data_IF_247464759594
#
_entry.id   IF_247464759594
#
_cell.length_a   1.000
_cell.length_b   1.000
_cell.length_c   1.000
_cell.angle_alpha   90.00
_cell.angle_beta   90.00
_cell.angle_gamma   90.00
#
_symmetry.space_group_name_H-M   'P 1'
#
loop_
_entity.id
_entity.type
_entity.pdbx_description
1 polymer ?
2 polymer ?
3 non-polymer ?
4 non-polymer ?
5 non-polymer ?
6 non-polymer ?
7 water ?
#
# COMPACT_ATOMS: atom_id res chain seq x y z
N UNK A 1 16.42 -11.51 -24.82
CA UNK A 1 15.21 -11.11 -24.02
C UNK A 1 15.40 -9.70 -23.45
N UNK A 2 14.32 -8.91 -23.43
CA UNK A 2 14.39 -7.54 -22.93
C UNK A 2 13.30 -7.35 -21.87
N UNK A 3 13.61 -6.55 -20.85
CA UNK A 3 12.78 -6.49 -19.65
C UNK A 3 11.44 -5.78 -19.84
N UNK A 4 11.30 -4.98 -20.90
CA UNK A 4 10.02 -4.28 -21.14
C UNK A 4 8.97 -5.19 -21.77
N UNK A 5 9.43 -6.25 -22.44
CA UNK A 5 8.53 -7.26 -23.01
C UNK A 5 8.46 -8.51 -22.13
N UNK A 6 7.26 -8.82 -21.65
CA UNK A 6 7.01 -10.03 -20.87
C UNK A 6 7.85 -10.10 -19.58
N UNK A 7 8.29 -8.93 -19.10
CA UNK A 7 9.19 -8.81 -17.92
C UNK A 7 10.53 -9.54 -18.12
N UNK A 8 10.95 -9.65 -19.38
CA UNK A 8 12.16 -10.41 -19.71
C UNK A 8 12.06 -11.88 -19.38
N UNK A 9 10.85 -12.36 -19.11
CA UNK A 9 10.60 -13.75 -18.70
C UNK A 9 10.77 -13.97 -17.20
N UNK A 10 11.19 -12.93 -16.48
CA UNK A 10 11.51 -13.04 -15.06
C UNK A 10 10.23 -13.13 -14.22
N UNK A 11 10.30 -13.85 -13.11
CA UNK A 11 9.15 -13.93 -12.21
C UNK A 11 9.01 -12.61 -11.44
N UNK A 12 10.13 -12.00 -11.06
CA UNK A 12 10.15 -10.73 -10.34
C UNK A 12 10.89 -9.63 -11.12
N UNK A 13 12.11 -9.28 -10.71
CA UNK A 13 12.80 -8.12 -11.26
C UNK A 13 13.74 -8.52 -12.39
N UNK A 14 13.95 -7.59 -13.32
CA UNK A 14 14.72 -7.85 -14.53
C UNK A 14 15.68 -6.70 -14.78
N UNK A 15 16.95 -7.03 -15.07
CA UNK A 15 17.95 -6.06 -15.51
C UNK A 15 18.47 -6.39 -16.91
N UNK A 16 18.45 -5.37 -17.78
CA UNK A 16 19.08 -5.42 -19.09
C UNK A 16 20.58 -5.16 -18.93
N UNK A 17 21.39 -5.91 -19.67
CA UNK A 17 22.85 -5.75 -19.63
C UNK A 17 23.44 -5.56 -21.03
N UNK A 18 24.69 -5.08 -21.08
CA UNK A 18 25.33 -4.76 -22.36
C UNK A 18 25.46 -6.01 -23.23
N UNK A 19 24.77 -5.97 -24.37
CA UNK A 19 24.71 -7.09 -25.30
C UNK A 19 23.30 -7.65 -25.34
N UNK A 20 23.19 -8.93 -25.69
CA UNK A 20 21.91 -9.63 -25.62
C UNK A 20 21.80 -10.35 -24.26
N UNK A 21 22.20 -9.65 -23.19
CA UNK A 21 22.27 -10.21 -21.84
C UNK A 21 21.14 -9.70 -20.95
N UNK A 22 20.59 -10.60 -20.13
CA UNK A 22 19.50 -10.30 -19.23
C UNK A 22 19.74 -11.04 -17.92
N UNK A 23 19.55 -10.36 -16.79
CA UNK A 23 19.66 -10.99 -15.49
C UNK A 23 18.40 -10.73 -14.68
N UNK A 24 17.71 -11.80 -14.28
CA UNK A 24 16.60 -11.70 -13.35
C UNK A 24 17.11 -11.63 -11.93
N UNK A 25 16.32 -10.98 -11.07
CA UNK A 25 16.67 -10.85 -9.67
C UNK A 25 15.41 -11.05 -8.84
N UNK A 26 15.58 -11.27 -7.54
CA UNK A 26 14.43 -11.46 -6.67
C UNK A 26 14.49 -10.51 -5.46
N UNK A 27 13.32 -10.26 -4.90
CA UNK A 27 13.15 -9.50 -3.67
C UNK A 27 13.89 -10.19 -2.53
N UNK A 28 14.28 -9.43 -1.52
CA UNK A 28 14.79 -10.02 -0.28
C UNK A 28 13.82 -11.07 0.23
N UNK A 29 14.36 -12.17 0.76
CA UNK A 29 13.57 -13.27 1.24
C UNK A 29 13.25 -14.30 0.17
N UNK A 30 13.82 -14.11 -1.02
CA UNK A 30 13.70 -15.05 -2.15
C UNK A 30 15.07 -15.30 -2.77
N UNK A 31 15.24 -16.47 -3.40
CA UNK A 31 16.43 -16.79 -4.17
C UNK A 31 16.03 -17.21 -5.57
N UNK A 32 16.95 -17.01 -6.52
CA UNK A 32 16.69 -17.27 -7.94
C UNK A 32 17.06 -18.72 -8.23
N UNK A 33 16.20 -19.41 -8.97
CA UNK A 33 16.45 -20.81 -9.29
C UNK A 33 17.41 -20.87 -10.49
N UNK A 34 17.89 -22.07 -10.79
CA UNK A 34 18.88 -22.30 -11.84
C UNK A 34 18.32 -22.04 -13.23
N UNK A 35 17.00 -21.99 -13.36
CA UNK A 35 16.38 -21.59 -14.65
C UNK A 35 16.63 -20.13 -14.97
N UNK A 36 17.09 -19.36 -13.98
CA UNK A 36 17.45 -17.98 -14.19
C UNK A 36 16.28 -17.02 -14.15
N UNK A 37 15.07 -17.53 -13.94
CA UNK A 37 13.86 -16.71 -13.98
C UNK A 37 12.95 -16.85 -12.76
N UNK A 38 12.92 -18.01 -12.12
CA UNK A 38 11.99 -18.30 -11.03
C UNK A 38 12.59 -17.90 -9.68
N UNK A 39 11.72 -17.50 -8.75
CA UNK A 39 12.12 -17.11 -7.39
C UNK A 39 11.45 -18.06 -6.41
N UNK A 40 12.15 -18.48 -5.36
CA UNK A 40 11.60 -19.35 -4.34
C UNK A 40 11.87 -18.71 -2.96
N UNK A 41 10.90 -18.74 -2.04
CA UNK A 41 11.15 -18.19 -0.70
C UNK A 41 12.34 -18.82 0.05
N UNK A 42 13.03 -18.01 0.81
CA UNK A 42 14.13 -18.46 1.65
C UNK A 42 13.84 -18.24 3.14
N UNK A 43 12.68 -17.64 3.44
CA UNK A 43 12.26 -17.33 4.81
C UNK A 43 10.86 -17.88 5.01
N UNK A 44 10.41 -17.91 6.27
CA UNK A 44 9.09 -18.44 6.63
C UNK A 44 7.97 -17.55 6.12
N UNK A 45 8.19 -16.24 6.17
CA UNK A 45 7.15 -15.27 5.83
C UNK A 45 7.65 -14.25 4.81
N UNK A 46 7.87 -14.69 3.55
CA UNK A 46 8.34 -13.78 2.52
C UNK A 46 7.24 -12.77 2.18
N UNK A 47 7.64 -11.60 1.69
CA UNK A 47 6.67 -10.56 1.36
C UNK A 47 5.75 -11.00 0.23
N UNK A 48 4.49 -10.56 0.31
CA UNK A 48 3.58 -10.72 -0.81
C UNK A 48 2.99 -12.11 -0.98
N UNK A 49 3.19 -12.99 -0.01
CA UNK A 49 2.53 -14.28 -0.02
C UNK A 49 1.64 -14.41 1.20
N UNK A 50 0.52 -15.11 1.01
CA UNK A 50 -0.52 -15.23 2.05
C UNK A 50 -0.45 -16.61 2.68
N UNK A 51 0.16 -16.72 3.87
CA UNK A 51 0.40 -18.02 4.48
C UNK A 51 -0.80 -18.98 4.51
N UNK A 52 -1.98 -18.52 4.89
CA UNK A 52 -3.11 -19.45 4.99
C UNK A 52 -3.52 -20.02 3.61
N UNK A 53 -3.21 -19.29 2.53
CA UNK A 53 -3.51 -19.77 1.18
C UNK A 53 -2.39 -20.61 0.60
N UNK A 54 -1.15 -20.35 1.01
CA UNK A 54 0.01 -21.14 0.60
C UNK A 54 -0.02 -22.52 1.27
N UNK A 55 -0.55 -22.58 2.50
CA UNK A 55 -0.85 -23.86 3.17
C UNK A 55 -2.10 -24.53 2.58
N UNK A 56 -3.06 -23.70 2.14
CA UNK A 56 -4.31 -24.09 1.43
C UNK A 56 -5.52 -23.83 2.32
N UNK B 1 -14.99 0.74 2.34
CA UNK B 1 -15.11 0.07 1.05
C UNK B 1 -16.60 -0.10 0.69
N UNK B 2 -16.97 0.36 -0.50
CA UNK B 2 -18.35 0.26 -1.00
C UNK B 2 -18.41 -0.85 -2.07
N UNK B 3 -19.33 -1.80 -1.87
CA UNK B 3 -19.59 -2.86 -2.85
C UNK B 3 -18.58 -3.99 -2.88
N UNK B 4 -17.79 -4.12 -1.81
CA UNK B 4 -16.79 -5.17 -1.68
C UNK B 4 -17.33 -6.35 -0.90
N UNK B 5 -16.42 -7.10 -0.28
CA UNK B 5 -16.77 -8.24 0.54
C UNK B 5 -15.85 -8.29 1.75
N UNK B 6 -16.21 -9.09 2.72
CA UNK B 6 -15.35 -9.25 3.90
C UNK B 6 -14.10 -9.95 3.42
N UNK B 7 -12.94 -9.43 3.79
CA UNK B 7 -11.68 -10.12 3.47
C UNK B 7 -11.56 -11.28 4.48
N UNK B 8 -11.48 -12.53 4.01
CA UNK B 8 -11.37 -13.58 5.02
C UNK B 8 -10.17 -13.36 5.93
N UNK B 9 -10.34 -13.60 7.22
CA UNK B 9 -9.27 -13.36 8.20
C UNK B 9 -7.95 -14.01 7.77
N UNK B 10 -6.90 -13.20 7.69
CA UNK B 10 -5.57 -13.67 7.31
C UNK B 10 -5.25 -13.50 5.84
N UNK B 11 -6.24 -13.12 5.02
CA UNK B 11 -5.98 -13.01 3.57
C UNK B 11 -5.53 -11.61 3.12
N UNK B 12 -5.47 -10.67 4.06
CA UNK B 12 -4.95 -9.34 3.84
C UNK B 12 -3.91 -9.05 4.97
N UNK B 13 -2.86 -9.87 5.12
CA UNK B 13 -2.02 -9.84 6.32
C UNK B 13 -1.08 -8.64 6.45
N UNK B 14 -0.99 -7.85 5.39
CA UNK B 14 -0.22 -6.60 5.37
C UNK B 14 -1.03 -5.36 5.73
N UNK B 15 -2.35 -5.53 5.88
CA UNK B 15 -3.23 -4.40 6.21
C UNK B 15 -2.89 -3.86 7.59
N UNK B 16 -2.83 -2.54 7.71
CA UNK B 16 -2.59 -1.86 8.99
C UNK B 16 -3.78 -0.99 9.34
N UNK B 17 -4.13 -0.93 10.61
CA UNK B 17 -5.13 0.02 11.12
C UNK B 17 -4.39 1.05 11.94
N UNK B 18 -4.61 2.32 11.64
CA UNK B 18 -4.04 3.40 12.44
C UNK B 18 -5.11 4.00 13.34
N UNK B 19 -4.73 4.19 14.60
CA UNK B 19 -5.62 4.69 15.65
C UNK B 19 -5.01 5.92 16.28
N UNK B 20 -5.85 6.91 16.61
CA UNK B 20 -5.39 8.02 17.43
C UNK B 20 -6.35 8.17 18.61
N UNK B 21 -5.79 8.08 19.81
CA UNK B 21 -6.59 8.06 21.04
C UNK B 21 -7.64 6.94 21.03
N UNK B 22 -7.26 5.81 20.43
CA UNK B 22 -8.13 4.65 20.30
C UNK B 22 -9.14 4.69 19.17
N UNK B 23 -9.29 5.82 18.50
CA UNK B 23 -10.26 5.94 17.43
C UNK B 23 -9.64 5.69 16.05
N UNK B 24 -10.41 5.03 15.20
CA UNK B 24 -9.98 4.77 13.84
C UNK B 24 -9.61 6.04 13.10
N UNK B 25 -8.40 6.05 12.52
CA UNK B 25 -7.91 7.18 11.76
C UNK B 25 -7.88 6.86 10.26
N UNK B 26 -7.08 5.86 9.92
CA UNK B 26 -6.74 5.55 8.54
C UNK B 26 -6.25 4.11 8.42
N UNK B 27 -5.95 3.70 7.19
CA UNK B 27 -5.32 2.43 6.95
C UNK B 27 -3.84 2.61 6.65
N UNK B 28 -3.17 1.50 6.41
CA UNK B 28 -1.78 1.49 6.01
C UNK B 28 -1.37 0.13 5.49
N UNK B 29 -0.13 0.04 5.05
CA UNK B 29 0.44 -1.21 4.51
C UNK B 29 1.79 -1.51 5.13
N UNK B 30 1.94 -2.68 5.72
CA UNK B 30 3.23 -3.15 6.24
C UNK B 30 4.12 -3.51 5.04
N UNK B 31 5.32 -2.95 4.96
CA UNK B 31 6.27 -3.38 3.91
C UNK B 31 7.57 -4.01 4.45
N UNK B 32 7.78 -3.89 5.75
CA UNK B 32 8.83 -4.63 6.46
C UNK B 32 8.40 -4.68 7.93
N UNK B 33 9.19 -5.32 8.79
CA UNK B 33 8.78 -5.44 10.19
C UNK B 33 8.67 -4.14 10.97
N UNK B 34 9.31 -3.05 10.53
CA UNK B 34 9.19 -1.77 11.24
C UNK B 34 8.68 -0.62 10.37
N UNK B 35 8.35 -0.90 9.11
CA UNK B 35 7.93 0.15 8.19
C UNK B 35 6.52 -0.06 7.65
N UNK B 36 5.73 1.02 7.68
CA UNK B 36 4.34 1.06 7.20
C UNK B 36 4.19 2.25 6.24
N UNK B 37 3.49 2.03 5.11
CA UNK B 37 3.21 3.08 4.17
C UNK B 37 1.76 3.48 4.33
N UNK B 38 1.51 4.78 4.41
CA UNK B 38 0.13 5.27 4.52
C UNK B 38 0.00 6.55 3.66
N UNK B 39 -1.07 7.32 3.89
CA UNK B 39 -1.31 8.56 3.17
C UNK B 39 -0.92 9.76 4.01
N UNK B 40 -0.23 10.74 3.42
CA UNK B 40 0.12 11.94 4.15
C UNK B 40 -1.09 12.69 4.74
N UNK B 41 -2.23 12.71 4.02
CA UNK B 41 -3.38 13.53 4.48
C UNK B 41 -4.02 13.04 5.78
N UNK B 42 -3.77 11.78 6.15
CA UNK B 42 -4.24 11.22 7.40
C UNK B 42 -3.68 11.94 8.62
N UNK B 43 -2.55 12.64 8.44
CA UNK B 43 -1.85 13.26 9.56
C UNK B 43 -1.97 14.79 9.63
N UNK B 44 -2.87 15.36 8.82
CA UNK B 44 -3.07 16.81 8.76
C UNK B 44 -3.54 17.41 10.09
N UNK B 45 -4.30 16.65 10.87
CA UNK B 45 -4.95 17.19 12.08
C UNK B 45 -4.48 16.57 13.38
N UNK B 46 -3.33 15.90 13.38
CA UNK B 46 -2.80 15.28 14.59
C UNK B 46 -2.17 16.36 15.48
N UNK B 47 -2.62 16.41 16.73
CA UNK B 47 -2.13 17.43 17.67
C UNK B 47 -0.98 16.88 18.52
N UNK B 48 -1.15 15.66 19.03
CA UNK B 48 -0.12 14.96 19.81
C UNK B 48 0.23 13.61 19.17
N UNK B 49 1.42 13.55 18.58
CA UNK B 49 1.89 12.36 17.86
C UNK B 49 2.06 11.12 18.75
N UNK B 50 2.12 11.31 20.07
CA UNK B 50 2.28 10.19 21.01
C UNK B 50 1.02 9.33 21.18
N UNK B 51 -0.10 9.79 20.62
CA UNK B 51 -1.35 9.07 20.68
C UNK B 51 -1.61 8.22 19.42
N UNK B 52 -0.63 8.10 18.53
CA UNK B 52 -0.77 7.36 17.26
C UNK B 52 -0.29 5.92 17.42
N UNK B 53 -1.16 4.96 17.14
CA UNK B 53 -0.88 3.55 17.28
C UNK B 53 -1.18 2.83 15.95
N UNK B 54 -0.30 1.90 15.56
CA UNK B 54 -0.55 1.00 14.42
C UNK B 54 -0.91 -0.41 14.90
N UNK B 55 -1.95 -0.99 14.29
CA UNK B 55 -2.35 -2.34 14.62
C UNK B 55 -2.19 -3.25 13.40
N UNK B 56 -1.46 -4.34 13.59
CA UNK B 56 -1.28 -5.39 12.57
C UNK B 56 -2.08 -6.61 13.02
N UNK B 57 -2.43 -7.48 12.07
CA UNK B 57 -3.12 -8.71 12.41
C UNK B 57 -4.59 -8.51 12.77
N UNK B 58 -5.12 -7.33 12.47
CA UNK B 58 -6.49 -6.99 12.86
C UNK B 58 -7.45 -7.52 11.80
N UNK B 59 -8.65 -7.85 12.25
CA UNK B 59 -9.68 -8.30 11.33
C UNK B 59 -11.04 -7.74 11.73
N UNK B 60 -11.48 -8.09 12.94
CA UNK B 60 -12.81 -7.72 13.48
C UNK B 60 -12.59 -6.79 14.66
N UNK B 61 -13.09 -5.56 14.53
CA UNK B 61 -12.86 -4.51 15.53
C UNK B 61 -13.64 -4.70 16.84
N UNK B 62 -14.60 -5.61 16.84
CA UNK B 62 -15.46 -5.81 18.01
C UNK B 62 -14.89 -6.80 19.03
N UNK B 63 -13.84 -7.53 18.64
CA UNK B 63 -13.31 -8.59 19.48
C UNK B 63 -11.79 -8.65 19.44
N UNK B 64 -11.20 -9.09 20.52
CA UNK B 64 -9.77 -9.34 20.55
C UNK B 64 -9.57 -10.83 20.45
N UNK B 65 -8.89 -11.29 19.40
CA UNK B 65 -8.64 -12.73 19.25
C UNK B 65 -7.19 -13.18 19.49
N UNK B 66 -6.30 -12.23 19.72
CA UNK B 66 -4.92 -12.53 20.08
C UNK B 66 -3.93 -12.48 18.94
N UNK B 67 -4.41 -12.31 17.70
CA UNK B 67 -3.53 -12.17 16.55
C UNK B 67 -3.13 -10.71 16.30
N UNK B 68 -3.78 -9.78 16.98
CA UNK B 68 -3.50 -8.37 16.84
C UNK B 68 -2.18 -8.00 17.51
N UNK B 69 -1.41 -7.13 16.87
CA UNK B 69 -0.18 -6.61 17.44
C UNK B 69 -0.19 -5.10 17.29
N UNK B 70 -0.11 -4.39 18.40
CA UNK B 70 -0.11 -2.93 18.41
C UNK B 70 1.28 -2.37 18.65
N UNK B 71 1.63 -1.31 17.92
CA UNK B 71 2.91 -0.62 18.04
C UNK B 71 2.72 0.89 18.06
N UNK B 72 3.49 1.57 18.90
CA UNK B 72 3.58 3.01 18.83
C UNK B 72 4.31 3.39 17.53
N UNK B 73 3.90 4.49 16.93
CA UNK B 73 4.53 5.02 15.73
C UNK B 73 5.60 6.00 16.17
N UNK B 74 6.85 5.70 15.85
CA UNK B 74 8.02 6.50 16.25
C UNK B 74 8.36 7.67 15.32
N UNK B 75 8.03 7.56 14.03
CA UNK B 75 8.33 8.61 13.05
C UNK B 75 7.25 8.57 11.99
N UNK B 76 6.78 9.74 11.56
CA UNK B 76 5.93 9.88 10.38
C UNK B 76 6.72 10.74 9.39
N UNK B 77 7.03 10.19 8.22
CA UNK B 77 7.88 10.88 7.25
C UNK B 77 7.04 11.22 6.02
N UNK B 78 7.02 12.50 5.66
CA UNK B 78 6.18 13.02 4.58
C UNK B 78 7.05 13.75 3.54
N UNK B 79 6.70 13.65 2.24
CA UNK B 79 7.57 14.32 1.27
C UNK B 79 7.45 15.81 1.39
N UNK B 80 8.55 16.52 1.13
CA UNK B 80 8.57 17.99 1.21
C UNK B 80 7.54 18.65 0.31
N UNK B 81 7.19 17.96 -0.77
CA UNK B 81 6.27 18.46 -1.78
C UNK B 81 4.79 18.37 -1.41
N UNK B 82 4.48 17.62 -0.36
CA UNK B 82 3.10 17.49 0.11
C UNK B 82 2.66 18.77 0.83
N UNK B 83 1.49 19.27 0.47
CA UNK B 83 0.92 20.44 1.11
C UNK B 83 -0.35 20.07 1.88
N UNK B 84 -0.36 20.24 3.21
CA UNK B 84 -1.57 19.93 3.96
C UNK B 84 -2.84 20.53 3.37
N UNK B 85 -3.91 19.75 3.37
CA UNK B 85 -5.19 20.17 2.80
C UNK B 85 -5.38 19.89 1.31
N UNK B 86 -4.33 19.42 0.63
CA UNK B 86 -4.39 19.14 -0.80
C UNK B 86 -4.16 17.66 -1.10
N UNK B 87 -4.14 17.30 -2.38
CA UNK B 87 -4.18 15.88 -2.77
C UNK B 87 -2.89 15.31 -3.33
N UNK B 88 -2.01 16.16 -3.84
CA UNK B 88 -0.82 15.70 -4.54
C UNK B 88 0.24 15.22 -3.54
N UNK B 89 1.01 14.21 -3.92
CA UNK B 89 2.07 13.64 -3.07
C UNK B 89 1.56 13.04 -1.76
N UNK B 90 0.47 12.27 -1.86
CA UNK B 90 -0.25 11.81 -0.70
C UNK B 90 0.31 10.48 -0.22
N UNK B 91 1.46 10.56 0.43
CA UNK B 91 2.14 9.37 0.91
C UNK B 91 2.89 9.69 2.18
N UNK B 92 2.94 8.72 3.10
CA UNK B 92 3.70 8.84 4.36
C UNK B 92 4.36 7.51 4.65
N UNK B 93 5.56 7.57 5.21
CA UNK B 93 6.29 6.39 5.63
C UNK B 93 6.43 6.46 7.13
N UNK B 94 5.93 5.42 7.82
CA UNK B 94 5.89 5.37 9.27
C UNK B 94 6.88 4.33 9.78
N UNK B 95 7.68 4.72 10.77
CA UNK B 95 8.55 3.78 11.47
C UNK B 95 7.92 3.41 12.79
N UNK B 96 7.80 2.10 13.02
CA UNK B 96 7.26 1.60 14.25
C UNK B 96 8.34 1.64 15.33
N UNK B 97 7.90 1.80 16.57
CA UNK B 97 8.81 1.91 17.70
C UNK B 97 9.53 0.60 17.97
N UNK B 98 8.84 -0.53 17.71
CA UNK B 98 9.41 -1.87 17.83
C UNK B 98 8.89 -2.67 16.65
N UNK B 99 9.69 -3.65 16.16
CA UNK B 99 9.18 -4.47 15.06
C UNK B 99 7.94 -5.27 15.40
N UNK B 100 7.06 -5.46 14.43
CA UNK B 100 6.05 -6.48 14.56
C UNK B 100 6.71 -7.85 14.33
N UNK B 101 6.07 -8.90 14.86
CA UNK B 101 6.50 -10.27 14.69
C UNK B 101 5.71 -10.84 13.52
N UNK B 102 6.41 -11.35 12.51
CA UNK B 102 5.71 -11.95 11.38
C UNK B 102 5.09 -13.27 11.81
N UNK B 103 3.85 -13.49 11.36
CA UNK B 103 3.04 -14.66 11.75
C UNK B 103 2.16 -14.97 10.54
N UNK B 104 1.32 -16.00 10.64
CA UNK B 104 0.37 -16.26 9.55
C UNK B 104 -0.56 -15.08 9.29
N UNK B 105 -0.75 -14.22 10.30
CA UNK B 105 -1.69 -13.10 10.17
C UNK B 105 -1.04 -11.74 10.01
N UNK B 106 0.28 -11.71 9.95
CA UNK B 106 1.06 -10.47 9.82
C UNK B 106 2.27 -10.75 8.92
N UNK B 107 2.20 -10.21 7.70
CA UNK B 107 3.17 -10.41 6.64
C UNK B 107 3.28 -9.11 5.85
N UNK B 108 4.51 -8.70 5.45
CA UNK B 108 4.61 -7.48 4.68
C UNK B 108 4.23 -7.70 3.22
N UNK B 109 3.74 -6.65 2.59
CA UNK B 109 3.54 -6.64 1.14
C UNK B 109 4.86 -6.24 0.47
N UNK B 110 5.13 -6.74 -0.73
CA UNK B 110 6.39 -6.41 -1.39
C UNK B 110 6.34 -5.01 -1.96
N UNK B 111 7.33 -4.18 -1.62
CA UNK B 111 7.52 -2.90 -2.28
C UNK B 111 8.33 -3.19 -3.53
N UNK B 112 7.75 -3.01 -4.72
CA UNK B 112 8.47 -3.41 -5.91
C UNK B 112 9.57 -2.45 -6.32
N UNK B 113 10.48 -2.90 -7.20
CA UNK B 113 11.38 -1.97 -7.90
C UNK B 113 10.60 -1.07 -8.82
N UNK B 114 11.13 0.13 -9.07
CA UNK B 114 10.44 1.13 -9.89
C UNK B 114 10.19 0.63 -11.31
N UNK B 115 11.23 0.11 -11.96
CA UNK B 115 11.10 -0.32 -13.36
C UNK B 115 10.07 -1.44 -13.51
N UNK B 116 10.14 -2.45 -12.64
CA UNK B 116 9.17 -3.53 -12.62
C UNK B 116 7.75 -2.99 -12.43
N UNK B 117 7.60 -2.02 -11.53
CA UNK B 117 6.29 -1.46 -11.25
C UNK B 117 5.74 -0.68 -12.41
N UNK B 118 6.60 0.11 -13.06
CA UNK B 118 6.18 0.93 -14.19
C UNK B 118 5.98 0.13 -15.48
N UNK B 119 6.85 -0.85 -15.72
CA UNK B 119 6.81 -1.61 -16.98
C UNK B 119 5.86 -2.80 -16.95
N UNK B 120 5.63 -3.38 -15.77
CA UNK B 120 4.86 -4.60 -15.68
C UNK B 120 3.61 -4.44 -14.80
N UNK B 121 3.80 -4.04 -13.55
CA UNK B 121 2.66 -3.95 -12.62
C UNK B 121 1.61 -2.94 -13.07
N UNK B 122 2.06 -1.83 -13.65
CA UNK B 122 1.15 -0.77 -14.14
C UNK B 122 0.15 -1.25 -15.19
N UNK B 123 0.42 -2.39 -15.82
CA UNK B 123 -0.45 -2.96 -16.87
C UNK B 123 -1.24 -4.19 -16.44
N UNK B 124 -1.14 -4.56 -15.17
CA UNK B 124 -2.04 -5.55 -14.59
C UNK B 124 -3.38 -4.84 -14.36
N UNK B 125 -4.45 -5.34 -14.95
CA UNK B 125 -5.69 -4.57 -14.94
C UNK B 125 -6.31 -4.43 -13.54
N UNK B 126 -6.51 -5.55 -12.86
CA UNK B 126 -7.23 -5.59 -11.60
C UNK B 126 -6.27 -5.69 -10.41
N UNK B 127 -6.64 -5.01 -9.31
CA UNK B 127 -5.86 -5.01 -8.09
C UNK B 127 -6.84 -4.92 -6.93
N UNK B 128 -6.39 -5.25 -5.72
CA UNK B 128 -7.27 -5.27 -4.55
C UNK B 128 -7.04 -4.05 -3.66
N UNK B 129 -8.14 -3.47 -3.17
CA UNK B 129 -8.09 -2.37 -2.21
C UNK B 129 -8.87 -2.79 -0.96
N UNK B 130 -8.37 -2.42 0.22
CA UNK B 130 -8.98 -2.89 1.45
C UNK B 130 -9.01 -1.85 2.56
N UNK B 131 -9.93 -2.04 3.52
CA UNK B 131 -10.02 -1.20 4.69
C UNK B 131 -11.28 -1.39 5.52
N UNK B 132 -11.31 -0.67 6.64
CA UNK B 132 -12.43 -0.65 7.56
C UNK B 132 -13.25 0.65 7.39
N UNK B 133 -13.19 1.26 6.22
CA UNK B 133 -13.84 2.54 5.98
C UNK B 133 -15.34 2.38 5.80
N UNK B 134 -15.98 3.48 5.43
CA UNK B 134 -17.44 3.53 5.23
C UNK B 134 -17.88 2.52 4.19
N UNK B 135 -18.97 1.82 4.50
CA UNK B 135 -19.56 0.83 3.63
C UNK B 135 -20.46 1.48 2.58
N UNK B 136 -20.85 2.73 2.84
CA UNK B 136 -21.64 3.57 1.91
C UNK B 136 -21.22 5.02 2.06
N UNK B 137 -21.44 5.81 1.02
CA UNK B 137 -21.29 7.26 1.14
C UNK B 137 -22.26 7.75 2.23
N UNK B 138 -21.76 8.54 3.18
CA UNK B 138 -22.57 8.99 4.31
C UNK B 138 -23.04 7.85 5.21
N UNK B 139 -22.27 6.77 5.25
CA UNK B 139 -22.66 5.58 5.98
C UNK B 139 -21.67 5.19 7.05
N UNK B 140 -22.05 4.20 7.86
CA UNK B 140 -21.22 3.67 8.94
C UNK B 140 -20.00 2.93 8.39
N UNK B 141 -18.96 2.85 9.20
CA UNK B 141 -17.75 2.12 8.84
C UNK B 141 -17.88 0.64 9.17
N UNK B 142 -17.00 -0.15 8.57
CA UNK B 142 -17.01 -1.61 8.72
C UNK B 142 -16.42 -2.09 10.03
N UNK B 143 -17.03 -3.10 10.65
CA UNK B 143 -16.44 -3.80 11.78
C UNK B 143 -15.44 -4.90 11.37
N UNK B 144 -15.66 -5.48 10.20
CA UNK B 144 -14.73 -6.48 9.64
C UNK B 144 -14.02 -5.90 8.42
N UNK B 145 -12.76 -6.28 8.22
CA UNK B 145 -11.99 -5.78 7.10
C UNK B 145 -12.64 -6.14 5.78
N UNK B 147 -12.68 -5.92 1.39
CA UNK B 147 -11.81 -5.93 0.24
C UNK B 147 -12.61 -5.81 -1.07
N UNK B 148 -11.99 -5.15 -2.07
CA UNK B 148 -12.64 -4.88 -3.37
C UNK B 148 -11.64 -5.00 -4.52
N UNK B 149 -12.06 -5.65 -5.60
CA UNK B 149 -11.24 -5.77 -6.80
C UNK B 149 -11.61 -4.60 -7.72
N UNK B 150 -10.64 -3.79 -8.11
CA UNK B 150 -10.86 -2.61 -8.98
C UNK B 150 -9.92 -2.62 -10.17
N UNK B 151 -10.42 -2.24 -11.36
CA UNK B 151 -9.59 -2.04 -12.55
C UNK B 151 -8.94 -0.66 -12.62
N UNK B 152 -7.69 -0.63 -13.06
CA UNK B 152 -6.92 0.59 -13.20
C UNK B 152 -7.12 1.19 -14.58
N UNK B 153 -7.17 2.51 -14.65
CA UNK B 153 -7.33 3.26 -15.90
C UNK B 153 -6.05 4.03 -16.19
N UNK B 154 -5.72 4.18 -17.47
CA UNK B 154 -4.76 5.20 -17.88
C UNK B 154 -5.37 6.58 -17.61
N UNK B 155 -4.55 7.53 -17.22
CA UNK B 155 -5.08 8.84 -16.79
C UNK B 155 -5.84 9.60 -17.89
N UNK B 156 -5.44 9.41 -19.14
CA UNK B 156 -6.18 9.99 -20.26
C UNK B 156 -7.62 9.46 -20.30
N UNK B 157 -7.76 8.15 -20.12
CA UNK B 157 -9.07 7.50 -20.12
C UNK B 157 -9.89 7.91 -18.89
N UNK B 158 -9.23 8.12 -17.74
CA UNK B 158 -9.92 8.54 -16.51
C UNK B 158 -10.55 9.93 -16.70
N UNK B 159 -9.81 10.82 -17.35
CA UNK B 159 -10.29 12.17 -17.61
C UNK B 159 -11.41 12.20 -18.65
N UNK B 160 -11.27 11.41 -19.72
CA UNK B 160 -12.31 11.26 -20.76
C UNK B 160 -13.63 10.67 -20.22
N UNK B 161 -13.54 9.81 -19.21
CA UNK B 161 -14.71 9.14 -18.65
C UNK B 161 -15.34 9.87 -17.46
N UNK B 162 -14.58 10.73 -16.79
CA UNK B 162 -15.06 11.40 -15.59
C UNK B 162 -16.03 12.53 -15.91
N UNK B 163 -17.29 12.38 -15.49
CA UNK B 163 -18.35 13.35 -15.78
C UNK B 163 -19.39 13.39 -14.65
N UNK B 168 -12.81 20.68 -9.39
CA UNK B 168 -12.23 19.34 -9.27
C UNK B 168 -10.69 19.39 -9.24
N UNK B 169 -10.06 18.53 -8.42
CA UNK B 169 -8.60 18.42 -8.48
C UNK B 169 -8.09 17.69 -9.75
N UNK B 170 -6.89 18.05 -10.21
CA UNK B 170 -6.27 17.39 -11.36
C UNK B 170 -5.86 15.95 -10.98
N UNK B 171 -5.74 15.08 -11.97
CA UNK B 171 -5.06 13.79 -11.78
C UNK B 171 -3.60 13.99 -12.23
N UNK B 172 -2.68 14.04 -11.27
CA UNK B 172 -1.26 14.27 -11.57
C UNK B 172 -0.50 12.97 -11.87
N UNK B 173 0.76 13.12 -12.25
CA UNK B 173 1.62 11.97 -12.51
C UNK B 173 1.93 11.18 -11.23
N UNK B 174 1.59 11.75 -10.07
CA UNK B 174 1.77 11.07 -8.79
C UNK B 174 0.51 10.35 -8.31
N UNK B 175 -0.45 10.19 -9.23
CA UNK B 175 -1.73 9.55 -8.96
C UNK B 175 -2.11 8.60 -10.08
N UNK B 176 -3.03 7.70 -9.80
CA UNK B 176 -3.77 6.98 -10.86
C UNK B 176 -5.23 6.74 -10.45
N UNK B 177 -6.10 6.58 -11.44
CA UNK B 177 -7.49 6.24 -11.20
C UNK B 177 -7.73 4.76 -11.27
N UNK B 178 -8.65 4.30 -10.42
CA UNK B 178 -9.11 2.92 -10.44
C UNK B 178 -10.52 2.82 -9.88
N UNK B 179 -11.29 1.88 -10.44
CA UNK B 179 -12.62 1.56 -9.94
C UNK B 179 -13.67 1.60 -11.06
N UNK B 180 -14.86 2.09 -10.72
CA UNK B 180 -16.02 2.02 -11.61
C UNK B 180 -16.78 3.33 -11.56
N UNK B 181 -17.28 3.79 -12.71
CA UNK B 181 -17.99 5.06 -12.76
C UNK B 181 -19.52 4.95 -12.59
N UNK B 182 -20.04 3.75 -12.31
CA UNK B 182 -21.49 3.51 -12.24
C UNK B 182 -22.09 3.60 -10.83
N UNK B 183 -21.29 4.02 -9.86
CA UNK B 183 -21.77 4.28 -8.51
C UNK B 183 -21.88 3.07 -7.58
N UNK B 184 -21.29 1.95 -7.98
CA UNK B 184 -21.49 0.68 -7.29
C UNK B 184 -20.35 0.27 -6.36
N UNK B 185 -19.12 0.68 -6.70
CA UNK B 185 -17.92 0.07 -6.09
C UNK B 185 -16.77 1.08 -6.00
N UNK B 186 -16.20 1.24 -4.81
CA UNK B 186 -15.15 2.24 -4.59
C UNK B 186 -14.55 2.04 -3.19
N UNK B 187 -13.39 2.63 -2.97
CA UNK B 187 -12.91 2.81 -1.61
C UNK B 187 -13.53 4.10 -1.08
N UNK B 188 -13.47 4.34 0.23
CA UNK B 188 -14.21 5.46 0.81
C UNK B 188 -13.44 6.06 1.98
N UNK B 189 -14.05 7.07 2.60
CA UNK B 189 -13.48 7.69 3.79
C UNK B 189 -13.27 6.63 4.82
N UNK B 190 -12.12 6.67 5.48
CA UNK B 190 -11.76 5.68 6.47
C UNK B 190 -10.85 4.63 5.89
N UNK B 191 -10.89 4.44 4.56
CA UNK B 191 -9.96 3.53 3.87
C UNK B 191 -8.62 4.19 3.51
N UNK B 192 -8.58 5.52 3.56
CA UNK B 192 -7.40 6.30 3.19
C UNK B 192 -6.16 5.71 3.83
N UNK B 193 -5.08 5.64 3.06
CA UNK B 193 -3.83 5.07 3.53
C UNK B 193 -3.64 3.60 3.25
N UNK B 194 -4.74 2.89 3.00
CA UNK B 194 -4.69 1.47 2.82
C UNK B 194 -4.10 1.07 1.48
N UNK B 195 -3.80 -0.22 1.32
CA UNK B 195 -3.15 -0.75 0.13
C UNK B 195 -4.05 -0.88 -1.08
N UNK B 196 -3.48 -0.54 -2.23
CA UNK B 196 -3.90 -1.03 -3.53
C UNK B 196 -2.79 -1.99 -3.96
N UNK B 197 -3.10 -3.28 -3.95
CA UNK B 197 -2.13 -4.36 -4.11
C UNK B 197 -2.39 -5.13 -5.38
N UNK B 198 -1.32 -5.44 -6.09
CA UNK B 198 -1.38 -6.04 -7.42
C UNK B 198 -0.66 -7.39 -7.41
N UNK B 199 -1.32 -8.41 -7.94
CA UNK B 199 -0.77 -9.75 -8.02
C UNK B 199 -0.07 -9.95 -9.36
N UNK B 200 1.14 -10.51 -9.31
CA UNK B 200 1.90 -10.82 -10.51
C UNK B 200 2.75 -12.06 -10.29
N UNK B 201 2.46 -13.09 -11.09
CA UNK B 201 3.15 -14.38 -11.02
C UNK B 201 3.37 -14.88 -9.59
N UNK B 202 2.29 -14.97 -8.83
CA UNK B 202 2.28 -15.62 -7.53
C UNK B 202 2.60 -14.78 -6.31
N UNK B 203 2.89 -13.50 -6.53
CA UNK B 203 3.27 -12.56 -5.46
C UNK B 203 2.51 -11.24 -5.59
N UNK B 204 2.19 -10.63 -4.44
CA UNK B 204 1.46 -9.37 -4.36
C UNK B 204 2.42 -8.22 -4.07
N UNK B 205 2.17 -7.08 -4.71
CA UNK B 205 3.04 -5.91 -4.65
C UNK B 205 2.24 -4.65 -4.36
N UNK B 206 2.86 -3.70 -3.65
CA UNK B 206 2.23 -2.38 -3.42
C UNK B 206 2.33 -1.48 -4.64
N UNK B 207 1.18 -1.16 -5.24
CA UNK B 207 1.13 -0.25 -6.38
C UNK B 207 0.43 1.07 -6.09
N UNK B 208 -0.41 1.12 -5.06
CA UNK B 208 -1.11 2.36 -4.76
C UNK B 208 -1.50 2.51 -3.32
N UNK B 209 -1.90 3.73 -2.96
CA UNK B 209 -2.40 4.05 -1.63
C UNK B 209 -3.77 4.73 -1.79
N UNK B 210 -4.76 4.28 -1.04
CA UNK B 210 -6.09 4.93 -1.05
C UNK B 210 -5.91 6.38 -0.67
N UNK B 211 -6.30 7.30 -1.56
CA UNK B 211 -6.01 8.72 -1.38
C UNK B 211 -7.25 9.63 -1.39
N UNK B 212 -7.91 9.74 -2.53
CA UNK B 212 -9.08 10.62 -2.59
C UNK B 212 -10.08 10.27 -3.68
N UNK B 213 -11.20 10.99 -3.68
CA UNK B 213 -12.18 10.88 -4.73
C UNK B 213 -13.31 11.87 -4.49
N UNK B 214 -14.28 11.86 -5.39
CA UNK B 214 -15.52 12.66 -5.25
C UNK B 214 -16.55 11.86 -4.50
N UNK B 215 -16.81 12.23 -3.26
CA UNK B 215 -17.64 11.42 -2.37
C UNK B 215 -17.09 10.01 -2.41
N UNK B 216 -17.98 9.01 -2.42
CA UNK B 216 -17.60 7.60 -2.56
C UNK B 216 -18.59 6.92 -3.46
N UNK B 217 -18.12 6.14 -4.43
CA UNK B 217 -19.01 5.49 -5.38
C UNK B 217 -19.97 6.52 -6.03
N UNK B 218 -19.45 7.69 -6.38
CA UNK B 218 -20.25 8.74 -7.05
C UNK B 218 -20.28 8.45 -8.54
N UNK B 219 -21.48 8.45 -9.12
CA UNK B 219 -21.60 8.19 -10.55
C UNK B 219 -20.77 9.19 -11.35
N UNK B 220 -20.07 8.67 -12.36
CA UNK B 220 -19.23 9.48 -13.23
C UNK B 220 -17.83 9.73 -12.69
N UNK B 221 -17.48 9.08 -11.58
CA UNK B 221 -16.18 9.33 -10.96
C UNK B 221 -15.52 8.03 -10.51
N UNK B 222 -14.20 8.05 -10.46
CA UNK B 222 -13.39 6.90 -10.07
C UNK B 222 -12.64 7.24 -8.78
N UNK B 223 -12.17 6.21 -8.07
CA UNK B 223 -11.26 6.45 -6.93
C UNK B 223 -9.89 6.89 -7.43
N UNK B 224 -9.19 7.69 -6.62
CA UNK B 224 -7.86 8.16 -7.00
C UNK B 224 -6.85 7.68 -5.94
N UNK B 225 -5.72 7.17 -6.43
CA UNK B 225 -4.73 6.45 -5.63
C UNK B 225 -3.37 7.08 -5.86
N UNK B 226 -2.55 7.13 -4.82
CA UNK B 226 -1.17 7.59 -4.94
C UNK B 226 -0.38 6.57 -5.77
N UNK B 227 0.36 7.05 -6.74
CA UNK B 227 1.13 6.20 -7.65
C UNK B 227 2.45 5.89 -6.99
N UNK B 228 2.50 4.76 -6.30
CA UNK B 228 3.63 4.43 -5.40
C UNK B 228 4.94 4.29 -6.18
N UNK B 229 4.85 3.92 -7.46
CA UNK B 229 6.07 3.77 -8.26
C UNK B 229 6.93 5.04 -8.32
N UNK B 230 6.31 6.21 -8.16
CA UNK B 230 7.04 7.47 -8.17
C UNK B 230 7.87 7.66 -6.90
N UNK B 231 7.57 6.87 -5.87
CA UNK B 231 8.18 7.05 -4.54
C UNK B 231 9.12 5.94 -4.08
N UNK B 232 9.36 4.93 -4.92
CA UNK B 232 10.12 3.76 -4.50
C UNK B 232 11.52 4.17 -4.03
N UNK B 233 12.20 5.00 -4.81
CA UNK B 233 13.60 5.39 -4.49
C UNK B 233 13.64 6.25 -3.24
N UNK B 234 12.68 7.17 -3.12
CA UNK B 234 12.47 7.99 -1.92
C UNK B 234 12.28 7.13 -0.68
N UNK B 235 11.40 6.14 -0.78
CA UNK B 235 11.14 5.21 0.34
C UNK B 235 12.36 4.36 0.70
N UNK B 236 13.03 3.82 -0.31
CA UNK B 236 14.16 2.94 -0.08
C UNK B 236 15.28 3.69 0.63
N UNK B 237 15.53 4.93 0.23
CA UNK B 237 16.56 5.74 0.86
C UNK B 237 16.26 6.02 2.33
N UNK B 238 15.00 6.37 2.62
CA UNK B 238 14.57 6.61 3.99
C UNK B 238 14.70 5.35 4.86
N UNK B 239 14.37 4.19 4.31
CA UNK B 239 14.47 2.97 5.09
C UNK B 239 15.94 2.60 5.41
N UNK B 240 16.89 3.14 4.65
CA UNK B 240 18.33 2.93 4.88
C UNK B 240 18.94 3.97 5.80
N UNK B 241 18.15 4.95 6.25
CA UNK B 241 18.64 6.08 7.05
C UNK B 241 18.44 5.90 8.55
N UNK B 242 19.26 6.57 9.35
CA UNK B 242 19.08 6.54 10.80
C UNK B 242 17.90 7.41 11.20
N UNK B 243 17.13 6.96 12.22
CA UNK B 243 16.06 7.75 12.82
C UNK B 243 16.53 9.14 13.34
N UNK B 244 15.63 10.12 13.26
CA UNK B 244 15.88 11.50 13.73
C UNK B 244 14.90 11.85 14.83
N UNK B 245 15.36 12.60 15.86
CA UNK B 245 14.43 12.97 16.92
C UNK B 245 13.22 13.76 16.42
N UNK B 246 12.09 13.63 17.11
CA UNK B 246 10.84 14.29 16.72
C UNK B 246 10.02 13.46 15.76
N UNK B 247 8.77 13.15 16.12
CA UNK B 247 7.97 12.20 15.35
C UNK B 247 7.90 12.61 13.87
N UNK B 248 7.42 13.81 13.59
CA UNK B 248 7.23 14.24 12.20
C UNK B 248 8.53 14.64 11.52
N UNK B 249 8.78 14.10 10.34
CA UNK B 249 9.93 14.43 9.51
C UNK B 249 9.44 14.77 8.10
N UNK B 250 9.81 15.94 7.61
CA UNK B 250 9.61 16.27 6.20
C UNK B 250 10.91 15.96 5.50
N UNK B 251 10.83 15.17 4.44
CA UNK B 251 12.01 14.70 3.75
C UNK B 251 11.95 15.19 2.32
N UNK B 252 13.09 15.65 1.78
CA UNK B 252 13.07 16.18 0.42
C UNK B 252 12.57 15.17 -0.61
N UNK B 253 11.72 15.63 -1.51
CA UNK B 253 11.29 14.84 -2.65
C UNK B 253 11.53 15.72 -3.87
N UNK B 254 12.13 15.15 -4.93
CA UNK B 254 12.61 13.76 -5.04
C UNK B 254 13.81 13.39 -4.13
#
# INVERSE_FOLDING_TARGET
LICVNENGGCEQYCSDHTGTKRSCRCHEGYSLLADGVSCTPTVEYPCGKIPILEKRNASKPQGR
IVGGKVCPKGECPWQVLLLVNGAQLCGGTLINTIWVVSAAHCFDKIKNWRNLIAVLGEHDLSEHDGDEQSRRVAQVIIPSTYVPGTTNHDIALLRLHQPVVLTDHVVPLCLPERTFSERTLAFVRFSLVSGWGQLLDRGATALELXVLNVPRLMTQDCLQQSRKVGDSPNITEYMFCAGYSDGSKDSCKGDSGGPHATHYRGTWYLTGIVSWGQGCATVGHFGVYTRVSQYIEWLQKLMRSEPRPGVLLRAPFP
#
